data_IF_039683364572
#
_entry.id   IF_039683364572
#
_cell.length_a   1.000
_cell.length_b   1.000
_cell.length_c   1.000
_cell.angle_alpha   90.00
_cell.angle_beta   90.00
_cell.angle_gamma   90.00
#
_symmetry.space_group_name_H-M   'P 1'
#
loop_
_entity.id
_entity.type
_entity.pdbx_description
1 polymer ?
#
# COMPACT_ATOMS: atom_id res chain seq x y z
N UNK A 1 1.54 -1.26 15.76
CA UNK A 1 0.95 -2.78 15.64
C UNK A 1 0.83 -3.43 14.49
N UNK A 2 -0.07 -2.90 13.75
CA UNK A 2 -1.06 -3.42 12.40
C UNK A 2 0.43 -3.91 11.15
N UNK A 3 1.55 -3.13 11.16
CA UNK A 3 2.54 -3.55 10.38
C UNK A 3 3.92 -4.23 10.95
N UNK A 4 4.16 -4.33 12.41
CA UNK A 4 5.24 -4.68 13.06
C UNK A 4 5.55 -5.91 13.32
N UNK A 5 4.38 -7.16 13.77
CA UNK A 5 4.37 -8.42 13.76
C UNK A 5 4.74 -8.59 11.91
N UNK A 6 3.69 -8.72 11.35
CA UNK A 6 4.19 -9.18 9.79
C UNK A 6 5.44 -9.35 9.52
N UNK A 7 6.15 -7.33 9.60
CA UNK A 7 7.30 -7.51 8.43
C UNK A 7 8.92 -8.12 9.39
N UNK A 8 8.60 -8.77 10.56
CA UNK A 8 9.71 -9.60 10.87
C UNK A 8 9.03 -10.73 10.94
N UNK A 9 7.76 -11.39 10.36
CA UNK A 9 7.22 -12.44 10.18
C UNK A 9 7.49 -12.76 8.23
N UNK A 10 7.76 -12.02 7.60
CA UNK A 10 7.42 -11.55 6.19
C UNK A 10 8.25 -12.25 5.53
N UNK A 11 9.96 -12.50 5.98
CA UNK A 11 10.78 -13.04 5.54
C UNK A 11 10.54 -14.50 5.20
N UNK A 12 10.12 -14.67 6.42
CA UNK A 12 9.83 -16.38 7.10
C UNK A 12 8.40 -17.00 6.40
N UNK A 13 7.47 -15.70 6.32
CA UNK A 13 6.76 -16.45 5.61
C UNK A 13 6.64 -16.62 4.40
N UNK A 14 7.57 -15.84 3.08
CA UNK A 14 7.71 -16.36 2.19
C UNK A 14 8.83 -17.15 1.76
N UNK A 15 9.85 -17.92 3.07
CA UNK A 15 10.24 -18.69 2.59
C UNK A 15 9.65 -20.31 2.55
N UNK A 16 8.64 -19.94 3.58
CA UNK A 16 8.02 -20.96 4.30
C UNK A 16 6.59 -21.22 2.88
N UNK A 17 6.09 -20.00 2.08
CA UNK A 17 5.53 -20.71 1.20
C UNK A 17 6.43 -21.27 0.13
N UNK A 18 7.44 -20.52 -0.22
CA UNK A 18 8.64 -21.69 -1.46
C UNK A 18 8.40 -22.63 -1.30
N UNK A 19 8.68 -23.49 0.30
CA UNK A 19 8.44 -24.82 0.87
C UNK A 19 7.45 -25.42 0.80
N UNK A 20 5.95 -25.27 1.06
CA UNK A 20 4.80 -25.74 1.83
C UNK A 20 3.43 -25.24 0.84
N UNK A 21 4.27 -24.60 0.05
CA UNK A 21 3.17 -24.32 -1.03
C UNK A 21 2.47 -23.11 -1.11
N UNK A 22 1.97 -21.97 -1.85
CA UNK A 22 0.80 -20.54 -1.76
C UNK A 22 -0.21 -20.66 -0.85
N UNK A 23 -1.21 -21.73 -0.88
CA UNK A 23 -2.26 -22.47 -0.68
C UNK A 23 -2.89 -22.14 0.91
N UNK A 24 -1.57 -22.81 1.36
CA UNK A 24 -1.64 -22.73 3.05
C UNK A 24 -1.66 -21.52 3.92
N UNK A 25 -0.70 -20.61 3.15
CA UNK A 25 -0.37 -19.28 4.14
C UNK A 25 -1.51 -18.45 3.72
N UNK A 26 -2.18 -18.53 2.27
CA UNK A 26 -3.45 -17.82 1.58
C UNK A 26 -4.70 -18.25 2.54
N UNK A 27 -4.87 -19.32 2.69
CA UNK A 27 -5.96 -19.76 3.98
C UNK A 27 -6.17 -18.84 5.05
N UNK A 28 -4.53 -19.31 5.68
CA UNK A 28 -4.62 -19.21 7.10
C UNK A 28 -4.32 -17.53 7.18
N UNK A 29 -4.06 -16.56 5.96
CA UNK A 29 -4.00 -15.20 6.14
C UNK A 29 -5.75 -15.01 6.36
N UNK A 30 -6.11 -15.21 5.28
CA UNK A 30 -8.20 -14.86 5.41
C UNK A 30 -8.32 -15.47 6.31
N UNK A 31 -7.96 -16.66 6.82
CA UNK A 31 -8.91 -17.35 8.35
C UNK A 31 -8.52 -16.22 9.51
N UNK A 32 -7.11 -15.65 9.36
CA UNK A 32 -6.79 -14.50 10.33
C UNK A 32 -7.45 -13.48 10.04
N UNK A 33 -7.37 -12.56 8.82
CA UNK A 33 -8.23 -11.53 9.00
C UNK A 33 -10.13 -11.69 9.56
N UNK A 34 -10.68 -13.08 9.17
CA UNK A 34 -12.58 -13.25 9.55
C UNK A 34 -12.42 -13.41 10.84
N UNK A 35 -10.79 -13.92 11.09
CA UNK A 35 -11.28 -14.22 13.01
C UNK A 35 -10.92 -12.77 13.69
N UNK A 36 -10.11 -12.24 13.25
CA UNK A 36 -9.77 -10.88 13.79
C UNK A 36 -11.20 -9.89 13.74
N UNK A 37 -12.02 -9.64 12.32
CA UNK A 37 -12.85 -8.74 12.33
C UNK A 37 -14.41 -9.30 13.00
N UNK A 38 -13.85 -10.33 12.77
CA UNK A 38 -15.30 -10.92 13.88
C UNK A 38 -15.23 -10.75 15.24
N UNK A 39 -14.22 -10.86 16.05
CA UNK A 39 -13.50 -10.47 17.46
C UNK A 39 -14.05 -9.16 17.65
N UNK A 40 -13.94 -7.69 17.00
CA UNK A 40 -13.73 -6.62 16.45
C UNK A 40 -15.44 -6.72 17.09
N UNK A 41 -16.90 -7.03 16.09
CA UNK A 41 -17.87 -7.34 16.21
C UNK A 41 -18.24 -7.96 17.14
N UNK A 42 -17.46 -9.19 17.91
CA UNK A 42 -17.67 -9.81 19.16
C UNK A 42 -17.74 -8.95 20.71
N UNK A 43 -16.60 -8.55 20.73
CA UNK A 43 -15.69 -7.82 21.60
C UNK A 43 -15.85 -6.36 21.32
N UNK A 44 -16.74 -5.24 21.50
CA UNK A 44 -16.18 -3.92 21.23
C UNK A 44 -15.42 -3.52 21.94
N UNK A 45 -14.38 -3.58 22.50
CA UNK A 45 -13.54 -2.83 23.51
C UNK A 45 -12.36 -2.26 22.76
N UNK A 46 -11.44 -0.87 23.26
CA UNK A 46 -10.68 -0.48 22.49
C UNK A 46 -9.28 -1.26 22.72
N UNK A 47 -9.40 -2.28 23.90
CA UNK A 47 -7.65 -3.01 24.25
C UNK A 47 -8.04 -4.12 23.08
N UNK A 48 -9.21 -4.43 23.31
CA UNK A 48 -9.28 -5.97 21.62
C UNK A 48 -8.99 -5.54 20.62
N UNK A 49 -9.17 -3.79 20.21
CA UNK A 49 -8.51 -3.61 18.55
C UNK A 49 -7.40 -3.56 18.58
N UNK A 50 -6.25 -3.14 20.09
CA UNK A 50 -4.99 -3.51 19.37
C UNK A 50 -4.84 -5.64 19.17
N UNK A 51 -5.58 -6.39 19.50
CA UNK A 51 -5.38 -7.72 19.23
C UNK A 51 -6.12 -7.78 18.13
N UNK A 52 -7.15 -7.35 17.50
CA UNK A 52 -7.72 -6.86 16.09
C UNK A 52 -6.79 -6.50 14.58
N UNK A 53 -5.92 -5.63 15.48
CA UNK A 53 -5.30 -4.98 14.23
C UNK A 53 -3.83 -5.83 14.23
N UNK A 54 -3.67 -7.23 15.05
CA UNK A 54 -2.20 -7.64 14.95
C UNK A 54 -2.97 -9.17 14.16
N UNK A 55 -4.18 -9.22 14.26
CA UNK A 55 -4.83 -10.20 13.67
C UNK A 55 -4.98 -9.84 11.96
N UNK A 56 -5.55 -8.98 12.00
CA UNK A 56 -6.01 -8.31 10.43
C UNK A 56 -4.86 -8.02 9.83
N UNK A 57 -3.53 -7.26 10.59
CA UNK A 57 -2.39 -6.70 9.59
C UNK A 57 -1.70 -8.20 9.84
N UNK A 58 -1.60 -9.04 10.76
CA UNK A 58 -0.36 -10.10 10.25
C UNK A 58 -1.39 -11.18 8.79
N UNK A 59 -2.68 -11.34 9.03
CA UNK A 59 -3.18 -12.21 7.82
C UNK A 59 -3.39 -11.32 6.80
N UNK A 60 -3.73 -10.29 6.81
CA UNK A 60 -3.62 -9.43 5.44
C UNK A 60 -2.08 -9.23 4.72
N UNK A 61 -1.06 -8.78 5.74
CA UNK A 61 0.09 -9.95 5.05
C UNK A 61 0.21 -10.98 4.13
N UNK A 62 0.02 -11.67 5.25
CA UNK A 62 0.59 -13.60 4.29
C UNK A 62 -0.82 -13.32 3.27
N UNK A 63 -1.81 -12.91 3.73
CA UNK A 63 -2.52 -12.60 2.23
C UNK A 63 -2.13 -12.32 0.78
N UNK A 64 -1.71 -10.82 1.31
CA UNK A 64 -0.86 -9.86 0.39
C UNK A 64 0.32 -10.47 -0.32
N UNK A 65 0.84 -11.41 0.20
CA UNK A 65 3.01 -12.26 -0.09
C UNK A 65 2.22 -13.26 -1.16
N UNK A 66 1.13 -13.95 -0.40
CA UNK A 66 0.36 -15.20 -1.25
C UNK A 66 -0.06 -14.81 -2.51
N UNK A 67 -0.66 -13.63 -3.05
CA UNK A 67 -1.49 -13.43 -3.71
C UNK A 67 -0.45 -12.61 -5.20
N UNK A 68 0.61 -11.45 -4.28
CA UNK A 68 1.79 -11.24 -5.47
C UNK A 68 2.46 -12.32 -5.62
N UNK A 69 3.00 -13.39 -4.97
CA UNK A 69 3.09 -14.93 -5.18
C UNK A 69 3.05 -15.67 -6.40
N UNK A 70 1.22 -15.69 -6.60
CA UNK A 70 0.11 -16.24 -7.53
C UNK A 70 0.25 -15.26 -8.91
N UNK A 71 0.35 -13.92 -8.83
CA UNK A 71 0.18 -13.16 -10.09
C UNK A 71 1.86 -13.26 -10.82
N UNK A 72 2.65 -13.56 -10.06
CA UNK A 72 3.91 -13.39 -10.46
C UNK A 72 4.43 -14.92 -11.31
N UNK A 73 3.78 -16.17 -10.66
CA UNK A 73 3.92 -17.38 -10.96
C UNK A 73 2.67 -17.98 -11.41
N UNK A 74 1.91 -17.46 -12.21
CA UNK A 74 0.62 -17.24 -13.01
C UNK A 74 1.21 -17.15 -14.70
N UNK A 75 0.77 -18.08 -15.74
CA UNK A 75 1.09 -17.84 -16.88
C UNK A 75 2.50 -17.93 -17.24
N UNK A 76 2.49 -17.58 -18.80
CA UNK A 76 3.99 -17.63 -19.33
C UNK A 76 4.57 -15.89 -18.71
N UNK A 77 5.98 -15.90 -18.66
CA UNK A 77 6.83 -14.73 -18.06
C UNK A 77 6.52 -13.72 -18.85
N UNK A 78 5.87 -13.61 -20.29
CA UNK A 78 5.02 -12.73 -21.18
C UNK A 78 3.61 -12.11 -20.02
N UNK A 79 3.09 -13.42 -19.60
CA UNK A 79 1.52 -12.65 -19.27
C UNK A 79 1.63 -11.89 -17.46
N UNK A 80 2.85 -11.92 -17.01
CA UNK A 80 3.00 -11.48 -15.54
C UNK A 80 2.78 -9.92 -15.57
N UNK A 81 3.34 -9.41 -17.09
CA UNK A 81 2.54 -7.90 -16.40
C UNK A 81 1.48 -7.62 -16.44
N UNK A 82 0.55 -8.61 -17.55
CA UNK A 82 -1.00 -8.30 -17.31
C UNK A 82 -1.22 -8.98 -15.89
N UNK A 83 -0.91 -10.13 -15.31
CA UNK A 83 -1.56 -10.58 -14.18
C UNK A 83 -1.34 -9.63 -12.86
N UNK A 84 -0.19 -8.47 -13.06
CA UNK A 84 0.35 -7.95 -12.03
C UNK A 84 -0.71 -6.61 -11.95
N UNK A 85 -1.15 -5.96 -13.36
CA UNK A 85 -2.19 -5.07 -13.64
C UNK A 85 -3.12 -5.00 -13.08
N UNK A 86 -4.25 -6.34 -13.38
CA UNK A 86 -5.08 -6.92 -13.01
C UNK A 86 -5.25 -7.15 -11.67
N UNK A 87 -4.33 -7.37 -10.60
CA UNK A 87 -4.03 -7.22 -9.11
C UNK A 87 -3.87 -6.15 -8.95
N UNK A 88 -3.18 -5.15 -8.97
CA UNK A 88 -3.00 -3.50 -8.98
C UNK A 88 -4.36 -3.15 -9.25
N UNK A 89 -5.31 -3.07 -10.56
CA UNK A 89 -6.41 -2.90 -10.22
C UNK A 89 -7.41 -2.81 -9.84
N UNK A 90 -7.65 -4.53 -8.66
CA UNK A 90 -8.16 -4.69 -7.73
C UNK A 90 -8.21 -4.20 -6.51
N UNK A 91 -6.70 -3.90 -6.46
CA UNK A 91 -6.43 -3.29 -5.12
C UNK A 91 -6.89 -2.12 -4.88
N UNK A 92 -6.80 -1.47 -6.47
CA UNK A 92 -7.09 0.09 -6.35
C UNK A 92 -8.80 0.48 -6.44
N UNK A 93 -9.43 -0.90 -6.95
CA UNK A 93 -11.17 -0.90 -6.70
C UNK A 93 -11.56 -1.10 -5.39
N UNK A 94 -10.45 -2.13 -4.74
CA UNK A 94 -10.75 -2.18 -3.06
C UNK A 94 -10.92 -1.04 -2.35
N UNK A 95 -9.52 -0.13 -2.83
CA UNK A 95 -9.26 1.05 -2.11
C UNK A 95 -10.26 2.21 -2.40
N UNK A 96 -11.00 2.02 -3.78
CA UNK A 96 -11.76 3.23 -3.91
C UNK A 96 -12.90 3.00 -2.77
N UNK A 97 -13.53 1.41 -3.24
CA UNK A 97 -14.83 1.04 -2.74
C UNK A 97 -15.11 1.02 -0.71
N UNK A 98 -13.71 0.32 -0.56
CA UNK A 98 -13.42 0.10 0.69
C UNK A 98 -13.85 1.14 1.60
N UNK A 99 -13.54 2.20 2.01
CA UNK A 99 -13.38 3.73 2.64
C UNK A 99 -15.25 4.06 2.26
N UNK A 100 -15.45 3.79 1.12
CA UNK A 100 -17.09 4.54 0.73
C UNK A 100 -17.91 3.68 1.67
N UNK A 101 -17.95 2.59 1.10
CA UNK A 101 -18.82 0.80 1.86
C UNK A 101 -18.66 1.55 3.73
N UNK A 102 -17.54 1.27 4.06
CA UNK A 102 -17.42 1.62 5.21
C UNK A 102 -17.42 2.66 5.77
N UNK A 103 -17.67 4.34 5.13
CA UNK A 103 -17.81 5.35 5.74
C UNK A 103 -20.00 5.32 6.22
N UNK A 104 -19.90 4.92 4.84
CA UNK A 104 -21.67 5.18 5.06
C UNK A 104 -22.28 3.88 5.66
N UNK A 105 -21.89 2.68 5.67
CA UNK A 105 -21.95 1.78 6.87
C UNK A 105 -22.18 2.13 8.19
N UNK A 106 -21.14 2.76 8.72
CA UNK A 106 -20.61 3.71 10.10
C UNK A 106 -21.81 4.41 10.08
N UNK A 107 -22.02 5.48 9.43
CA UNK A 107 -23.26 6.30 9.48
C UNK A 107 -24.11 5.74 9.81
N UNK A 108 -24.66 4.65 8.77
CA UNK A 108 -26.32 4.19 8.75
C UNK A 108 -26.60 3.40 10.19
N UNK A 109 -25.15 2.05 9.86
CA UNK A 109 -25.61 0.89 10.68
C UNK A 109 -24.66 0.58 12.18
N UNK A 110 -23.55 1.62 12.47
CA UNK A 110 -22.89 1.55 13.26
C UNK A 110 -21.95 0.92 13.23
N UNK A 111 -20.36 1.34 13.79
CA UNK A 111 -19.04 0.86 13.58
C UNK A 111 -19.09 -0.63 14.22
N UNK A 112 -19.89 -1.07 15.14
CA UNK A 112 -19.97 -2.71 15.17
C UNK A 112 -20.48 -3.57 13.96
N UNK A 113 -21.50 -2.96 13.21
CA UNK A 113 -22.36 -3.71 12.39
C UNK A 113 -21.22 -3.66 10.95
N UNK A 114 -21.09 -2.49 10.77
CA UNK A 114 -19.92 -2.08 9.77
C UNK A 114 -18.80 -3.10 9.54
N UNK A 115 -17.98 -3.92 10.88
CA UNK A 115 -17.45 -4.58 11.10
C UNK A 115 -17.67 -6.19 10.25
N UNK A 116 -18.82 -6.72 10.98
CA UNK A 116 -19.58 -7.73 10.26
C UNK A 116 -19.74 -7.48 8.95
N UNK A 117 -20.08 -6.20 8.28
CA UNK A 117 -20.05 -6.23 6.62
C UNK A 117 -18.99 -6.46 5.74
N UNK A 118 -17.92 -5.72 6.37
CA UNK A 118 -16.69 -5.90 6.47
C UNK A 118 -15.87 -7.39 6.07
N UNK A 119 -16.22 -8.38 7.11
CA UNK A 119 -15.71 -9.63 7.29
C UNK A 119 -16.80 -10.72 6.61
N UNK A 120 -17.85 -9.96 5.69
CA UNK A 120 -18.75 -10.94 5.05
C UNK A 120 -17.84 -10.80 3.72
N UNK A 121 -17.08 -9.95 3.33
CA UNK A 121 -16.11 -10.15 1.80
C UNK A 121 -14.97 -10.84 1.93
N UNK A 122 -14.68 -10.76 3.53
CA UNK A 122 -13.20 -11.59 3.63
C UNK A 122 -13.51 -12.92 3.76
N UNK A 123 -14.96 -13.38 4.43
CA UNK A 123 -15.44 -15.00 4.39
C UNK A 123 -15.97 -15.28 3.54
N UNK A 124 -16.45 -14.95 2.46
CA UNK A 124 -16.64 -15.06 1.06
C UNK A 124 -15.44 -15.46 0.09
N UNK A 125 -13.98 -14.61 0.46
CA UNK A 125 -13.15 -15.02 0.36
C UNK A 125 -12.74 -16.70 0.27
N UNK A 126 -13.02 -16.62 2.27
CA UNK A 126 -12.03 -17.59 2.74
C UNK A 126 -13.19 -19.02 2.34
N UNK A 127 -14.45 -18.92 2.20
CA UNK A 127 -15.26 -19.86 1.42
C UNK A 127 -14.80 -20.46 0.39
N UNK A 128 -14.69 -19.28 -1.01
CA UNK A 128 -14.17 -19.60 -1.90
C UNK A 128 -13.12 -20.47 -1.84
N UNK A 129 -12.12 -20.18 -1.42
CA UNK A 129 -10.70 -20.59 -1.26
C UNK A 129 -10.47 -22.54 -0.47
N UNK A 130 -11.69 -22.44 0.42
CA UNK A 130 -12.13 -23.79 0.88
C UNK A 130 -12.41 -24.62 0.35
N UNK A 131 -13.81 -24.31 -0.60
CA UNK A 131 -14.44 -24.80 -1.49
C UNK A 131 -13.88 -24.51 -3.00
N UNK A 132 -12.07 -25.20 -3.00
CA UNK A 132 -11.28 -24.93 -3.91
C UNK A 132 -11.80 -24.09 -5.19
N UNK A 133 -12.59 -23.49 -4.97
CA UNK A 133 -12.83 -22.64 -6.81
C UNK A 133 -12.06 -21.97 -7.04
N UNK A 134 -11.11 -21.49 -6.61
CA UNK A 134 -9.84 -20.92 -7.15
C UNK A 134 -8.86 -22.02 -7.23
N UNK A 135 -8.21 -22.08 -8.60
CA UNK A 135 -7.26 -22.97 -8.75
C UNK A 135 -6.12 -22.19 -8.72
N UNK A 136 -5.16 -22.44 -7.76
CA UNK A 136 -3.76 -21.97 -7.42
C UNK A 136 -2.82 -22.75 -8.06
N UNK A 137 -1.48 -22.00 -8.88
CA UNK A 137 -1.01 -22.49 -9.68
C UNK A 137 0.14 -23.25 -8.78
N UNK A 138 0.56 -24.24 -8.84
CA UNK A 138 2.07 -25.15 -8.40
C UNK A 138 3.14 -24.43 -8.85
N UNK A 139 3.86 -23.38 -8.30
CA UNK A 139 4.92 -22.88 -9.39
C UNK A 139 6.16 -24.08 -8.49
N UNK A 140 7.06 -23.97 -9.62
CA UNK A 140 8.58 -24.73 -9.62
C UNK A 140 9.22 -23.44 -9.00
N UNK A 141 9.91 -24.13 -7.68
CA UNK A 141 11.08 -23.24 -7.03
C UNK A 141 12.59 -22.53 -8.18
N UNK A 142 12.61 -21.45 -8.32
CA UNK A 142 13.53 -21.40 -9.42
C UNK A 142 14.78 -21.70 -8.00
N UNK A 143 16.03 -22.23 -8.80
CA UNK A 143 17.15 -22.04 -7.87
C UNK A 143 17.67 -21.54 -7.65
N UNK A 144 18.09 -21.79 -6.09
CA UNK A 144 18.93 -20.45 -5.61
C UNK A 144 20.23 -20.20 -6.46
N UNK A 145 20.49 -19.11 -6.64
CA UNK A 145 21.80 -18.79 -7.47
C UNK A 145 22.77 -18.56 -6.77
N UNK A 146 23.58 -19.35 -6.52
CA UNK A 146 24.35 -19.19 -5.36
C UNK A 146 25.87 -18.16 -5.03
N UNK A 147 25.63 -17.26 -6.46
CA UNK A 147 26.48 -16.18 -6.22
C UNK A 147 26.55 -15.03 -4.92
N UNK A 148 27.35 -15.16 -4.51
CA UNK A 148 27.96 -14.20 -3.06
C UNK A 148 28.06 -12.83 -3.28
N UNK A 149 26.52 -12.05 -4.37
CA UNK A 149 26.76 -11.06 -5.12
C UNK A 149 26.17 -10.19 -3.51
N UNK A 150 27.22 -8.81 -3.56
CA UNK A 150 26.81 -7.82 -2.72
C UNK A 150 25.79 -6.88 -2.74
N UNK A 151 24.72 -6.68 -2.08
CA UNK A 151 23.43 -5.93 -2.00
C UNK A 151 23.98 -4.49 -2.20
N UNK A 152 25.03 -4.41 -1.37
CA UNK A 152 25.94 -2.78 -1.62
C UNK A 152 26.38 -2.47 -3.04
N UNK A 153 26.17 -3.69 -3.84
CA UNK A 153 26.68 -3.11 -5.21
C UNK A 153 24.87 -2.50 -5.61
N UNK A 154 23.69 -2.58 -5.54
CA UNK A 154 22.97 -1.98 -5.63
C UNK A 154 22.66 -0.78 -5.55
N UNK A 155 23.13 -0.34 -4.26
CA UNK A 155 23.61 0.89 -3.56
C UNK A 155 24.60 1.32 -4.13
N UNK A 156 25.30 1.22 -5.32
CA UNK A 156 26.47 1.82 -5.88
C UNK A 156 25.75 2.26 -6.99
N UNK A 157 25.24 1.33 -7.99
CA UNK A 157 24.08 2.12 -9.07
C UNK A 157 23.72 3.58 -8.14
N UNK A 158 23.71 4.82 -9.08
CA UNK A 158 23.49 6.00 -8.83
C UNK A 158 21.97 6.25 -9.03
N UNK A 159 21.07 5.81 -9.89
CA UNK A 159 19.95 5.49 -10.36
C UNK A 159 19.23 4.44 -9.47
N UNK A 160 19.53 3.42 -8.86
CA UNK A 160 18.86 2.67 -7.95
C UNK A 160 18.67 3.71 -6.61
N UNK A 161 19.72 3.56 -6.19
CA UNK A 161 19.36 4.85 -5.53
C UNK A 161 18.75 5.72 -4.88
N UNK A 162 18.21 6.27 -6.20
CA UNK A 162 17.25 7.45 -6.18
C UNK A 162 15.83 7.12 -5.94
N UNK A 163 16.10 5.45 -6.95
CA UNK A 163 14.56 4.84 -6.72
C UNK A 163 13.98 4.12 -5.75
N UNK A 164 15.00 3.29 -4.67
CA UNK A 164 15.16 3.63 -3.32
C UNK A 164 14.49 4.73 -2.48
N UNK A 165 15.37 6.24 -2.42
CA UNK A 165 15.09 7.58 -1.92
C UNK A 165 13.54 7.54 -2.06
N UNK A 166 13.28 7.74 -3.37
CA UNK A 166 11.90 7.64 -4.13
C UNK A 166 10.87 7.04 -3.07
N UNK A 167 11.62 5.96 -3.39
CA UNK A 167 10.25 4.59 -2.46
C UNK A 167 9.99 5.23 -0.66
N UNK A 168 11.03 5.24 -0.23
CA UNK A 168 11.29 5.53 0.91
C UNK A 168 10.44 6.88 1.62
N UNK A 169 10.30 7.69 0.31
CA UNK A 169 9.45 9.06 0.76
C UNK A 169 8.05 8.81 0.34
N UNK A 170 8.18 8.32 -0.65
CA UNK A 170 6.20 8.15 -1.34
C UNK A 170 5.63 7.07 -0.75
N UNK A 171 6.23 6.41 -0.01
CA UNK A 171 5.86 4.84 1.11
C UNK A 171 5.08 5.58 2.04
N UNK A 172 5.89 6.62 3.13
CA UNK A 172 5.54 7.20 3.78
C UNK A 172 4.25 8.56 3.74
N UNK A 173 4.12 9.02 2.70
CA UNK A 173 3.43 9.80 2.08
C UNK A 173 1.99 9.16 1.75
N UNK A 174 1.91 8.19 1.38
CA UNK A 174 0.73 6.72 1.70
C UNK A 174 -0.15 7.08 2.99
N UNK A 175 1.10 6.69 3.17
CA UNK A 175 0.98 6.03 5.10
C UNK A 175 0.24 7.40 5.76
N UNK A 176 1.00 8.63 5.60
CA UNK A 176 0.62 9.71 6.59
C UNK A 176 -0.99 9.93 6.11
N UNK A 177 -1.38 10.27 4.62
CA UNK A 177 -2.49 10.32 4.18
C UNK A 177 -3.95 9.27 4.87
N UNK A 178 -3.44 8.18 4.39
CA UNK A 178 -4.66 6.94 5.33
C UNK A 178 -4.74 6.87 6.87
N UNK A 179 -3.52 7.76 7.53
CA UNK A 179 -3.87 7.86 8.67
C UNK A 179 -4.39 8.58 9.44
N UNK A 180 -3.91 9.90 8.42
CA UNK A 180 -4.14 11.74 9.14
C UNK A 180 -6.12 11.75 8.94
N UNK A 181 -6.11 11.55 7.40
CA UNK A 181 -7.29 11.92 7.13
C UNK A 181 -8.50 11.63 8.19
N UNK A 182 -8.53 10.59 8.38
CA UNK A 182 -9.86 10.18 9.41
C UNK A 182 -9.52 10.69 10.51
N UNK A 183 -8.14 11.25 11.41
CA UNK A 183 -8.28 11.78 12.36
C UNK A 183 -8.56 13.35 12.44
N UNK A 184 -7.88 13.85 11.35
CA UNK A 184 -8.15 15.31 10.90
C UNK A 184 -9.78 15.31 10.72
N UNK A 185 -10.31 14.79 9.84
CA UNK A 185 -11.60 14.83 9.88
C UNK A 185 -12.59 14.64 10.61
N UNK A 186 -12.39 14.11 11.83
CA UNK A 186 -13.21 13.42 12.97
C UNK A 186 -13.33 14.77 13.73
N UNK A 187 -11.64 15.53 14.03
CA UNK A 187 -11.41 16.66 14.64
C UNK A 187 -12.20 17.34 14.05
N UNK A 188 -12.38 18.11 12.67
CA UNK A 188 -13.03 19.16 12.36
C UNK A 188 -14.57 18.81 12.36
N UNK A 189 -14.90 17.40 12.68
CA UNK A 189 -16.27 17.39 12.77
C UNK A 189 -16.92 16.63 11.73
N UNK A 190 -16.63 16.53 10.68
CA UNK A 190 -16.82 15.21 9.65
C UNK A 190 -17.04 13.72 10.21
N UNK A 191 -18.61 13.74 9.20
CA UNK A 191 -19.30 12.09 9.49
C UNK A 191 -18.16 10.86 8.75
N UNK A 192 -18.31 9.48 9.41
CA UNK A 192 -17.82 8.74 9.11
C UNK A 192 -17.88 8.41 7.26
N UNK A 193 -18.86 9.57 7.03
CA UNK A 193 -19.48 9.27 5.19
C UNK A 193 -18.93 10.04 4.22
N UNK A 194 -18.45 11.39 4.82
CA UNK A 194 -17.40 12.64 3.96
C UNK A 194 -16.06 12.23 4.41
N UNK A 195 -15.64 11.68 5.86
CA UNK A 195 -14.13 10.73 5.38
C UNK A 195 -14.07 9.95 4.78
N UNK A 196 -15.03 8.86 4.47
CA UNK A 196 -15.08 7.85 3.31
C UNK A 196 -15.03 8.00 2.03
N UNK A 197 -15.49 9.05 1.77
CA UNK A 197 -15.56 10.00 0.50
C UNK A 197 -14.20 10.68 0.13
N UNK A 198 -13.58 11.09 1.13
CA UNK A 198 -12.51 11.71 0.94
C UNK A 198 -11.17 10.44 0.74
N UNK A 199 -11.33 9.14 1.12
CA UNK A 199 -10.28 8.20 0.69
C UNK A 199 -10.82 7.46 -0.22
N UNK A 200 -12.14 7.58 -0.58
CA UNK A 200 -12.51 7.03 -2.00
C UNK A 200 -12.24 8.09 -3.04
N UNK A 201 -11.88 9.51 -2.85
CA UNK A 201 -11.88 9.82 -3.87
C UNK A 201 -10.61 10.33 -4.29
N UNK A 202 -9.44 9.82 -3.39
CA UNK A 202 -7.98 9.49 -3.40
C UNK A 202 -8.01 8.11 -4.00
N UNK A 203 -8.22 7.15 -3.82
CA UNK A 203 -8.47 5.56 -4.56
C UNK A 203 -9.28 5.74 -5.69
N UNK A 204 -10.41 6.63 -6.54
CA UNK A 204 -10.85 6.37 -7.53
C UNK A 204 -9.44 7.51 -8.15
N UNK A 205 -9.00 8.24 -8.00
CA UNK A 205 -7.68 9.01 -8.42
C UNK A 205 -6.50 8.38 -9.19
N UNK A 206 -6.37 7.33 -7.83
CA UNK A 206 -5.48 5.98 -8.15
C UNK A 206 -5.99 5.15 -9.67
N UNK A 207 -7.07 4.82 -9.73
CA UNK A 207 -7.93 4.00 -10.11
C UNK A 207 -7.74 4.72 -11.75
N UNK A 208 -7.78 5.99 -11.72
CA UNK A 208 -8.14 7.07 -12.90
C UNK A 208 -6.31 6.83 -13.41
N UNK A 209 -5.49 7.40 -13.00
CA UNK A 209 -3.89 7.48 -13.34
C UNK A 209 -3.63 6.13 -13.27
N UNK A 210 -3.63 4.77 -13.24
CA UNK A 210 -3.45 3.42 -13.45
C UNK A 210 -3.81 3.18 -14.65
N UNK A 211 -5.05 3.44 -15.02
CA UNK A 211 -5.89 3.55 -16.27
C UNK A 211 -5.32 4.90 -17.62
N UNK A 212 -4.58 5.67 -16.95
CA UNK A 212 -4.22 6.79 -17.62
C UNK A 212 -2.34 6.49 -17.98
N UNK A 213 -1.63 5.62 -17.32
CA UNK A 213 -0.66 5.54 -17.13
C UNK A 213 0.47 5.13 -18.44
N UNK A 214 -0.31 3.92 -19.10
CA UNK A 214 -0.39 3.43 -20.12
C UNK A 214 0.35 4.40 -21.80
N UNK A 215 -1.06 5.19 -21.60
CA UNK A 215 -0.92 6.34 -22.64
C UNK A 215 0.18 7.73 -22.30
N UNK A 216 0.24 7.76 -20.94
CA UNK A 216 1.18 8.90 -20.36
C UNK A 216 2.47 8.70 -20.50
N UNK A 217 2.98 7.08 -20.46
CA UNK A 217 4.33 6.91 -21.05
C UNK A 217 4.72 6.78 -22.06
N UNK A 218 3.86 7.06 -23.38
CA UNK A 218 4.05 6.99 -24.48
C UNK A 218 4.62 8.42 -25.18
N UNK A 219 4.16 9.66 -24.37
CA UNK A 219 4.00 11.07 -24.42
C UNK A 219 5.59 11.46 -23.36
N UNK A 220 5.49 10.91 -22.38
CA UNK A 220 6.50 11.15 -21.00
C UNK A 220 7.04 10.42 -20.58
N UNK A 221 8.54 10.76 -20.01
CA UNK A 221 9.59 9.96 -19.97
C UNK A 221 8.57 9.34 -18.00
N UNK A 222 9.30 8.21 -17.48
CA UNK A 222 8.97 7.54 -15.84
C UNK A 222 9.65 8.72 -14.75
N UNK A 223 10.78 9.47 -15.33
CA UNK A 223 11.06 10.45 -14.38
C UNK A 223 10.51 11.53 -14.03
N UNK A 224 10.25 11.72 -15.38
CA UNK A 224 9.04 13.15 -15.26
C UNK A 224 8.02 13.22 -14.94
N UNK A 225 7.24 11.99 -14.87
CA UNK A 225 6.02 11.21 -14.12
C UNK A 225 6.42 11.19 -12.67
N UNK A 226 7.43 10.60 -12.23
CA UNK A 226 7.77 10.54 -10.90
C UNK A 226 7.81 11.91 -10.45
N UNK A 227 8.88 12.86 -10.83
CA UNK A 227 9.67 13.74 -10.12
C UNK A 227 7.80 15.16 -10.32
N UNK A 228 6.90 14.79 -11.05
CA UNK A 228 5.69 15.84 -11.23
C UNK A 228 4.99 15.02 -10.43
N UNK A 229 5.00 14.22 -9.95
CA UNK A 229 3.96 13.68 -8.77
C UNK A 229 4.87 13.70 -7.44
N UNK A 230 5.86 13.88 -7.12
CA UNK A 230 6.47 14.31 -5.92
C UNK A 230 6.38 15.31 -6.08
N UNK A 231 6.56 16.41 -6.90
CA UNK A 231 6.16 17.95 -6.92
C UNK A 231 5.16 17.91 -6.24
N UNK A 232 3.97 17.67 -6.76
CA UNK A 232 2.46 17.91 -7.03
C UNK A 232 1.85 17.30 -5.37
N UNK A 233 2.44 16.16 -4.78
CA UNK A 233 2.19 15.77 -3.85
C UNK A 233 2.37 16.29 -2.48
N UNK A 234 3.95 16.91 -2.75
CA UNK A 234 4.44 17.94 -1.86
C UNK A 234 4.02 19.26 -1.65
N UNK A 235 3.45 19.84 -2.74
CA UNK A 235 2.37 21.26 -1.90
C UNK A 235 1.51 20.83 -1.73
N UNK A 236 0.64 19.83 -2.34
CA UNK A 236 -0.25 19.18 -1.70
C UNK A 236 -0.11 19.19 -0.10
N UNK A 237 0.34 18.57 0.53
CA UNK A 237 0.66 18.03 1.56
C UNK A 237 1.09 19.97 2.65
N UNK A 238 1.78 20.76 2.39
CA UNK A 238 1.91 22.11 3.11
C UNK A 238 0.24 22.61 2.61
N UNK A 239 -0.61 22.43 1.76
CA UNK A 239 -2.26 22.98 1.78
C UNK A 239 -2.90 22.48 2.36
N UNK A 240 -2.79 20.98 2.91
CA UNK A 240 -3.60 20.16 3.03
C UNK A 240 -3.80 20.45 4.57
N UNK A 241 -3.20 20.28 5.69
CA UNK A 241 -3.78 20.88 6.89
C UNK A 241 -4.09 22.16 7.26
N UNK A 242 -4.25 23.07 5.97
CA UNK A 242 -4.70 24.49 6.34
C UNK A 242 -6.33 24.11 6.16
N UNK A 243 -7.24 23.56 5.31
CA UNK A 243 -8.06 23.18 4.97
C UNK A 243 -8.99 22.54 5.87
N UNK A 244 -10.60 22.87 6.01
CA UNK A 244 -11.40 22.66 7.15
C UNK A 244 -12.44 22.21 6.41
N UNK A 245 -12.72 22.07 4.85
CA UNK A 245 -13.85 21.78 4.26
C UNK A 245 -13.92 21.35 3.57
N UNK A 246 -14.86 19.85 3.38
CA UNK A 246 -14.98 18.83 2.96
C UNK A 246 -14.96 19.13 1.43
N UNK A 247 -15.49 20.06 0.52
CA UNK A 247 -15.21 19.90 -1.27
C UNK A 247 -13.34 20.24 -1.29
N UNK A 248 -13.09 20.96 -0.49
CA UNK A 248 -11.60 20.94 -1.15
C UNK A 248 -10.88 20.05 -0.46
N UNK A 249 -10.94 19.24 0.97
CA UNK A 249 -10.40 18.03 1.46
C UNK A 249 -10.87 16.75 -0.04
N UNK A 250 -11.41 17.27 -0.68
CA UNK A 250 -11.90 15.77 -1.48
C UNK A 250 -11.04 16.16 -2.82
N UNK A 251 -10.67 17.43 -3.26
CA UNK A 251 -10.29 17.71 -4.11
C UNK A 251 -8.41 17.37 -3.81
N UNK A 252 -7.98 17.92 -3.04
CA UNK A 252 -6.57 17.81 -2.53
C UNK A 252 -6.29 16.29 -2.49
N UNK A 253 -7.52 15.12 -1.63
CA UNK A 253 -7.06 13.93 -2.15
C UNK A 253 -7.47 12.92 -3.13
N UNK A 254 -7.80 13.78 -4.25
CA UNK A 254 -7.98 13.24 -5.47
C UNK A 254 -6.80 13.89 -6.18
N UNK A 255 -6.04 15.18 -6.29
CA UNK A 255 -4.66 15.44 -6.90
C UNK A 255 -3.77 14.34 -5.87
N UNK A 256 -3.72 14.06 -4.24
CA UNK A 256 -2.82 13.29 -3.69
C UNK A 256 -2.67 11.97 -4.49
N UNK A 257 -4.45 11.41 -4.87
CA UNK A 257 -4.21 10.44 -5.86
C UNK A 257 -3.65 10.34 -6.84
N UNK A 258 -3.74 11.02 -7.55
CA UNK A 258 -2.81 11.35 -8.80
C UNK A 258 -1.54 10.94 -8.76
N UNK A 259 -0.91 11.80 -7.66
CA UNK A 259 0.78 11.74 -7.79
C UNK A 259 0.97 10.59 -7.16
N UNK A 260 0.37 10.41 -6.33
CA UNK A 260 0.78 8.76 -5.08
C UNK A 260 0.39 7.59 -6.73
N UNK A 261 -0.55 7.70 -6.76
CA UNK A 261 -1.19 6.33 -7.81
C UNK A 261 -0.40 5.88 -8.81
N UNK A 262 0.44 6.83 -9.44
CA UNK A 262 1.13 6.61 -10.80
C UNK A 262 2.72 6.00 -10.34
N UNK A 263 3.16 6.36 -9.30
CA UNK A 263 4.39 6.41 -9.07
C UNK A 263 5.07 5.22 -8.73
N UNK A 264 3.94 3.93 -8.58
CA UNK A 264 4.47 2.66 -8.13
C UNK A 264 4.62 1.94 -9.21
N UNK A 265 3.79 1.99 -10.63
CA UNK A 265 4.12 1.59 -11.88
C UNK A 265 5.75 1.75 -12.33
N UNK A 266 5.56 3.31 -12.12
CA UNK A 266 6.93 3.96 -12.47
C UNK A 266 8.53 3.67 -11.82
N UNK A 267 8.21 3.32 -10.28
CA UNK A 267 8.98 2.97 -9.82
C UNK A 267 9.68 1.40 -10.46
N UNK A 268 8.30 0.14 -10.34
CA UNK A 268 8.93 -1.14 -10.93
C UNK A 268 9.52 -1.11 -12.71
N UNK A 269 8.91 -0.17 -13.35
CA UNK A 269 9.25 -0.06 -14.83
C UNK A 269 11.14 0.45 -14.58
N UNK A 270 11.21 1.45 -13.84
CA UNK A 270 12.74 1.96 -13.89
C UNK A 270 13.88 0.89 -12.93
N UNK A 271 13.22 -0.15 -11.51
CA UNK A 271 13.92 -0.97 -11.26
C UNK A 271 14.15 -2.06 -12.55
N UNK A 272 13.20 -2.44 -13.03
CA UNK A 272 13.26 -3.61 -13.89
C UNK A 272 14.29 -3.33 -14.91
N UNK A 273 14.07 -2.20 -15.90
CA UNK A 273 15.01 -1.33 -16.82
C UNK A 273 16.26 -1.31 -16.09
N UNK A 274 16.69 -0.44 -14.72
CA UNK A 274 17.54 0.17 -14.79
C UNK A 274 18.73 -0.78 -13.81
N UNK A 275 17.88 -1.80 -12.67
CA UNK A 275 19.06 -2.74 -12.27
C UNK A 275 20.19 -3.84 -13.10
N UNK A 276 21.04 -4.24 -12.79
CA UNK A 276 22.09 -4.97 -13.55
C UNK A 276 21.26 -6.34 -14.14
N UNK A 277 21.77 -6.78 -14.86
CA UNK A 277 21.43 -7.90 -15.73
C UNK A 277 21.38 -9.08 -14.37
N UNK A 278 19.90 -9.83 -14.05
CA UNK A 278 19.79 -11.07 -13.16
C UNK A 278 20.00 -10.53 -11.82
N UNK A 279 19.47 -9.12 -11.82
CA UNK A 279 19.71 -8.40 -10.22
C UNK A 279 18.65 -7.61 -10.24
N UNK A 280 17.42 -7.84 -10.88
CA UNK A 280 16.05 -6.82 -11.11
C UNK A 280 15.28 -7.69 -9.79
N UNK A 281 15.39 -9.11 -9.20
CA UNK A 281 14.69 -9.53 -8.14
C UNK A 281 15.38 -8.68 -6.61
N UNK A 282 16.90 -9.16 -6.22
CA UNK A 282 17.26 -8.26 -5.52
C UNK A 282 16.58 -6.52 -5.36
N UNK A 283 16.93 -5.67 -6.44
CA UNK A 283 16.42 -4.73 -6.11
C UNK A 283 14.75 -4.11 -5.56
N UNK A 284 14.01 -4.80 -6.44
CA UNK A 284 12.64 -4.96 -6.03
C UNK A 284 12.60 -5.68 -4.48
N UNK A 285 13.41 -6.96 -4.04
CA UNK A 285 13.56 -7.18 -2.22
C UNK A 285 14.28 -6.14 -1.54
N UNK A 286 15.41 -5.42 -1.86
CA UNK A 286 15.47 -3.56 -1.25
C UNK A 286 14.78 -2.58 -1.27
N UNK A 287 13.89 -2.70 -2.15
CA UNK A 287 12.64 -2.08 -2.24
C UNK A 287 11.61 -2.15 -1.15
N UNK A 288 11.33 -3.54 -1.30
CA UNK A 288 9.96 -3.98 -0.25
C UNK A 288 10.55 -4.16 1.24
N UNK A 289 11.93 -4.68 1.14
CA UNK A 289 12.34 -3.92 2.71
C UNK A 289 12.62 -2.77 3.28
N UNK A 290 12.63 -1.64 2.23
CA UNK A 290 12.65 -0.18 2.59
C UNK A 290 10.84 0.36 2.76
N UNK A 291 9.60 -0.25 2.19
CA UNK A 291 8.53 -0.30 2.05
C UNK A 291 8.34 -0.51 3.58
N UNK A 292 8.41 -2.11 3.53
CA UNK A 292 8.35 -2.69 4.89
C UNK A 292 8.65 -1.78 6.36
N UNK A 293 9.57 -1.39 6.34
CA UNK A 293 10.45 -0.57 7.24
C UNK A 293 9.52 0.87 7.43
N UNK A 294 9.21 1.40 6.13
CA UNK A 294 8.41 2.65 5.90
C UNK A 294 7.23 2.04 7.06
N UNK A 295 6.03 1.05 6.88
CA UNK A 295 4.67 0.97 7.32
C UNK A 295 4.99 0.62 8.42
N UNK A 296 5.98 0.13 9.06
CA UNK A 296 6.04 0.08 10.30
C UNK A 296 6.57 0.89 11.34
N UNK A 297 7.09 1.21 11.02
CA UNK A 297 7.94 2.87 11.39
C UNK A 297 7.14 4.16 11.70
N UNK A 298 6.83 4.40 10.71
CA UNK A 298 6.51 6.16 10.37
C UNK A 298 5.11 5.87 10.69
N UNK A 299 4.02 5.19 10.96
CA UNK A 299 2.82 5.46 11.73
C UNK A 299 3.06 5.72 12.90
N UNK A 300 4.46 4.98 13.71
CA UNK A 300 5.05 5.54 15.18
C UNK A 300 5.44 7.06 14.98
N UNK A 301 6.18 7.22 14.11
CA UNK A 301 6.63 8.76 14.29
C UNK A 301 5.75 10.08 13.76
N UNK A 302 4.99 9.41 12.79
CA UNK A 302 3.63 10.21 12.43
C UNK A 302 2.54 10.78 14.01
N UNK A 303 2.32 9.24 14.53
CA UNK A 303 1.56 9.43 16.04
C UNK A 303 2.13 10.51 17.39
N UNK A 304 3.95 9.96 17.27
CA UNK A 304 4.29 10.27 18.44
C UNK A 304 4.52 11.55 18.07
N UNK A 305 5.11 12.39 16.98
CA UNK A 305 5.30 13.89 16.73
C UNK A 305 3.84 14.43 16.24
N UNK A 306 3.07 13.90 16.21
CA UNK A 306 1.79 14.65 15.77
C UNK A 306 0.77 14.26 17.47
N UNK A 307 1.43 14.05 18.30
CA UNK A 307 0.71 14.16 19.78
C UNK A 307 1.25 15.43 20.29
N UNK A 308 2.84 15.34 20.01
CA UNK A 308 3.30 16.59 20.79
C UNK A 308 3.41 18.00 20.14
N UNK A 309 3.35 17.61 18.75
CA UNK A 309 3.72 18.83 17.71
C UNK A 309 2.49 19.19 16.98
N UNK A 310 1.24 18.53 17.05
CA UNK A 310 0.14 18.57 16.23
C UNK A 310 0.57 17.93 14.80
N UNK A 311 -0.39 17.99 14.29
CA UNK A 311 0.00 17.08 12.52
C UNK A 311 0.16 17.83 11.85
N UNK A 312 0.37 19.40 11.83
CA UNK A 312 0.69 20.30 10.88
C UNK A 312 2.05 20.14 10.31
N UNK A 313 2.96 20.18 11.43
CA UNK A 313 4.39 20.29 11.11
C UNK A 313 4.61 18.43 10.49
N UNK A 314 4.11 17.29 10.89
CA UNK A 314 4.07 16.21 10.21
C UNK A 314 4.30 16.43 8.54
N UNK A 315 3.22 17.00 8.03
CA UNK A 315 2.48 17.58 6.82
C UNK A 315 3.47 18.01 5.59
N UNK A 316 3.65 19.25 6.92
CA UNK A 316 4.84 20.47 6.13
C UNK A 316 5.94 19.23 5.82
N UNK A 317 6.58 18.86 6.95
CA UNK A 317 7.80 17.47 7.26
C UNK A 317 7.84 16.87 5.78
N UNK A 318 7.10 16.45 5.54
CA UNK A 318 6.51 15.38 4.68
C UNK A 318 6.43 16.09 3.04
N UNK A 319 5.73 17.42 3.27
CA UNK A 319 6.12 18.18 2.13
C UNK A 319 7.50 18.67 1.45
N UNK A 320 8.43 19.19 2.43
CA UNK A 320 9.71 19.12 2.08
C UNK A 320 10.35 17.89 1.91
N UNK A 321 10.15 16.93 2.76
CA UNK A 321 10.96 15.89 1.98
C UNK A 321 10.27 15.61 0.38
N UNK A 322 9.04 15.55 -0.20
CA UNK A 322 8.77 15.41 -1.36
C UNK A 322 9.15 15.93 -2.30
N UNK A 323 8.76 17.52 -1.87
CA UNK A 323 9.50 18.24 -2.76
C UNK A 323 11.04 18.64 -3.30
N UNK A 324 11.99 18.44 -1.79
CA UNK A 324 13.24 18.24 -2.17
C UNK A 324 13.55 16.76 -3.09
N UNK A 325 13.06 15.82 -2.66
CA UNK A 325 12.99 14.39 -3.43
C UNK A 325 12.63 14.40 -4.87
N UNK A 326 11.87 15.32 -5.20
CA UNK A 326 11.37 15.33 -6.54
C UNK A 326 11.88 16.26 -7.12
N UNK A 327 13.18 17.87 -6.77
CA UNK A 327 13.87 18.58 -7.54
C UNK A 327 15.41 17.73 -7.79
N UNK A 328 16.31 16.49 -6.47
CA UNK A 328 16.92 16.14 -6.92
C UNK A 328 16.48 14.98 -8.03
N UNK A 329 15.78 14.59 -8.24
CA UNK A 329 14.73 13.51 -9.49
C UNK A 329 15.32 13.99 -10.38
N UNK A 330 14.70 15.35 -10.91
CA UNK A 330 14.32 16.54 -11.98
C UNK A 330 15.53 16.63 -12.90
N UNK A 331 16.98 16.27 -11.39
CA UNK A 331 18.57 16.13 -12.15
C UNK A 331 19.22 14.73 -12.55
N UNK A 332 18.22 13.95 -13.41
CA UNK A 332 18.17 12.37 -13.97
C UNK A 332 17.95 12.46 -15.37
#
# INVERSE_FOLDING_TARGET
LLALLPTLCSVHAGRAMDRIGVRRPLLAGTASVVCGIALAFLVPQLEMLFLVSCLVGSGFMLFHIAVNHIAGGMGEPQDRALNFSLLALGFSTSGFLGPMIAGFAIDWIGHRRTFLLLGGFALLTLVGLLARRMEIPRRHVLEPTDEKRRLSDLFRNRTLRYVFLASGVLSPAWDLFTFVVPIHGSQIGLSATEIGLILGAFGAAIFVVRLAVPLLLHRVGEWQVLTLAMLSTGVTYFVFPLVHGMPLLLTLAFILGIGLGGTQPMIMALLSSKAPPGRAAEAIGVRSLIINLSQTGMPLLFGGLGAVLGMTPVFWAMGVCLVASGYVARRR
#
